data_IF_683896921851
#
_entry.id   IF_683896921851
#
_cell.length_a   1.000
_cell.length_b   1.000
_cell.length_c   1.000
_cell.angle_alpha   90.00
_cell.angle_beta   90.00
_cell.angle_gamma   90.00
#
_symmetry.space_group_name_H-M   'P 1'
#
loop_
_entity.id
_entity.type
_entity.pdbx_description
1 polymer ?
#
# COMPACT_ATOMS: atom_id res chain seq x y z
N UNK A 1 8.79 -20.02 -12.22
CA UNK A 1 7.47 -19.09 -12.64
C UNK A 1 7.77 -17.41 -12.67
N UNK A 2 7.12 -17.01 -13.22
CA UNK A 2 7.06 -15.22 -13.56
C UNK A 2 5.61 -14.87 -12.55
N UNK A 3 6.08 -14.33 -11.15
CA UNK A 3 4.87 -13.99 -10.40
C UNK A 3 4.50 -12.60 -11.49
N UNK A 4 3.40 -12.23 -11.61
CA UNK A 4 3.17 -11.42 -12.37
C UNK A 4 2.16 -9.82 -11.11
N UNK A 5 2.89 -9.28 -10.59
CA UNK A 5 2.46 -8.39 -9.30
C UNK A 5 1.46 -7.40 -9.77
N UNK A 6 1.37 -7.16 -11.23
CA UNK A 6 0.24 -5.94 -11.85
C UNK A 6 -1.26 -6.41 -11.61
N UNK A 7 -1.04 -7.64 -12.49
CA UNK A 7 -2.38 -8.80 -12.47
C UNK A 7 -2.80 -8.64 -10.59
N UNK A 8 -1.96 -9.21 -10.13
CA UNK A 8 -2.47 -9.22 -8.35
C UNK A 8 -2.83 -8.21 -7.82
N UNK A 9 -2.42 -7.10 -7.98
CA UNK A 9 -2.55 -5.41 -7.52
C UNK A 9 -4.37 -5.47 -7.76
N UNK A 10 -4.51 -5.69 -9.65
CA UNK A 10 -5.48 -5.21 -9.91
C UNK A 10 -6.72 -6.13 -9.18
N UNK A 11 -6.46 -7.77 -8.98
CA UNK A 11 -7.20 -8.49 -8.37
C UNK A 11 -7.52 -7.77 -6.81
N UNK A 12 -6.35 -7.45 -5.62
CA UNK A 12 -6.44 -6.82 -4.88
C UNK A 12 -7.85 -6.04 -4.68
N UNK A 13 -7.68 -5.14 -5.72
CA UNK A 13 -8.44 -3.80 -5.60
C UNK A 13 -9.93 -4.29 -5.89
N UNK A 14 -10.04 -5.32 -6.97
CA UNK A 14 -11.23 -5.57 -7.30
C UNK A 14 -12.02 -6.47 -6.25
N UNK A 15 -11.62 -7.20 -5.17
CA UNK A 15 -11.94 -7.53 -4.11
C UNK A 15 -12.06 -5.98 -2.80
N UNK A 16 -12.25 -4.94 -3.48
CA UNK A 16 -12.02 -3.86 -2.70
C UNK A 16 -10.76 -3.69 -1.25
N UNK A 17 -9.96 -4.10 -1.85
CA UNK A 17 -8.51 -3.99 -0.73
C UNK A 17 -8.17 -2.84 -1.06
N UNK A 18 -7.73 -1.89 -0.26
CA UNK A 18 -7.30 -0.91 0.04
C UNK A 18 -5.37 -0.83 -0.11
N UNK A 19 -4.79 -0.20 -1.13
CA UNK A 19 -3.18 0.23 -1.48
C UNK A 19 -3.51 1.30 -1.09
N UNK A 20 -2.08 1.59 -0.12
CA UNK A 20 -1.86 2.93 0.66
C UNK A 20 -0.22 3.33 0.40
N UNK A 21 0.52 4.40 -0.16
CA UNK A 21 1.83 4.44 -0.48
C UNK A 21 2.30 5.22 0.39
N UNK A 22 3.50 4.54 1.37
CA UNK A 22 4.23 5.77 2.52
C UNK A 22 4.42 7.40 1.23
N UNK A 23 4.15 8.18 1.43
CA UNK A 23 4.83 9.61 0.71
C UNK A 23 6.20 9.50 0.90
N UNK A 24 6.92 9.44 1.66
CA UNK A 24 8.53 9.86 2.16
C UNK A 24 9.19 8.35 1.40
N UNK A 25 8.57 7.54 2.00
CA UNK A 25 9.22 6.26 1.10
C UNK A 25 9.14 6.19 -0.56
N UNK A 26 8.26 6.84 -1.43
CA UNK A 26 7.84 7.12 -2.90
C UNK A 26 9.21 8.35 -3.14
N UNK A 27 9.31 9.75 -2.57
CA UNK A 27 10.47 10.54 -2.81
C UNK A 27 11.46 10.10 -2.67
N UNK A 28 12.07 9.12 -1.65
CA UNK A 28 13.73 8.85 -1.15
C UNK A 28 13.66 7.84 -2.38
N UNK A 29 13.08 7.39 -3.24
CA UNK A 29 12.81 6.02 -4.45
C UNK A 29 12.67 6.68 -5.42
N UNK A 30 12.75 8.42 -5.21
CA UNK A 30 12.29 9.12 -7.17
C UNK A 30 11.06 8.56 -7.72
N UNK A 31 10.18 8.01 -6.91
CA UNK A 31 8.88 7.83 -7.34
C UNK A 31 8.01 8.71 -7.02
N UNK A 32 6.80 8.60 -8.43
CA UNK A 32 5.82 9.69 -8.08
C UNK A 32 4.62 8.71 -7.69
N UNK A 33 3.36 9.54 -7.63
CA UNK A 33 2.34 9.15 -7.08
C UNK A 33 1.49 8.36 -7.79
N UNK A 34 1.14 7.19 -7.46
CA UNK A 34 0.14 6.22 -8.26
C UNK A 34 -1.75 7.10 -8.61
N UNK A 35 -2.42 6.59 -9.42
CA UNK A 35 -3.52 6.27 -9.52
C UNK A 35 -4.21 5.12 -8.81
N UNK A 36 -3.54 4.30 -8.76
CA UNK A 36 -3.84 3.17 -8.07
C UNK A 36 -3.91 2.74 -6.44
N UNK A 37 -2.77 3.54 -5.68
CA UNK A 37 -2.37 3.53 -4.70
C UNK A 37 -2.08 5.19 -3.70
N UNK A 38 -3.16 5.68 -3.60
CA UNK A 38 -2.92 7.24 -2.95
C UNK A 38 -1.92 7.33 -1.91
N UNK A 39 -1.32 8.22 -1.62
CA UNK A 39 -0.20 8.81 -1.10
C UNK A 39 -0.76 8.75 0.62
N UNK A 40 -0.10 8.76 1.70
CA UNK A 40 -0.54 8.47 3.23
C UNK A 40 1.10 8.93 4.17
N UNK A 41 0.84 9.39 5.21
CA UNK A 41 1.53 9.62 6.14
C UNK A 41 1.85 8.93 6.76
N UNK A 42 2.61 8.98 8.01
CA UNK A 42 2.99 8.41 8.91
C UNK A 42 1.48 8.05 10.35
N UNK A 43 1.09 8.94 10.28
CA UNK A 43 -0.22 9.23 11.27
C UNK A 43 -1.11 8.64 10.54
N UNK A 44 -1.94 8.27 9.27
CA UNK A 44 -2.67 7.05 8.79
C UNK A 44 -2.59 5.68 9.14
N UNK A 45 -0.82 5.09 8.85
CA UNK A 45 -0.46 4.05 9.01
C UNK A 45 -0.93 3.71 10.75
N UNK A 46 -0.55 4.54 11.71
CA UNK A 46 -0.58 4.65 13.13
C UNK A 46 -2.07 4.21 13.48
N UNK A 47 -3.01 4.85 12.92
CA UNK A 47 -4.62 5.02 13.00
C UNK A 47 -4.81 3.77 12.61
N UNK A 48 -4.96 2.98 11.03
CA UNK A 48 -4.70 1.99 10.52
C UNK A 48 -4.60 0.89 11.48
N UNK A 49 -3.05 0.85 12.12
CA UNK A 49 -2.92 -0.35 13.27
C UNK A 49 -3.79 -0.20 14.14
N UNK A 50 -3.88 0.82 14.74
CA UNK A 50 -4.61 0.86 16.35
C UNK A 50 -6.21 0.37 15.93
N UNK A 51 -6.75 0.92 14.83
CA UNK A 51 -8.23 0.38 14.20
C UNK A 51 -8.18 -1.05 13.69
N UNK A 52 -7.22 -1.77 13.62
CA UNK A 52 -6.73 -3.09 13.08
C UNK A 52 -7.31 -4.12 14.34
N UNK A 53 -8.09 -5.20 14.02
CA UNK A 53 -7.51 -5.93 15.11
C UNK A 53 -6.51 -7.25 15.12
N UNK A 54 -5.49 -7.39 13.99
CA UNK A 54 -4.34 -8.20 13.79
C UNK A 54 -3.39 -7.11 12.70
N UNK A 55 -2.50 -7.30 12.61
CA UNK A 55 -1.45 -6.58 11.53
C UNK A 55 -0.55 -7.85 10.90
N UNK A 56 -0.43 -7.88 10.11
CA UNK A 56 0.78 -8.62 9.76
C UNK A 56 1.82 -7.90 8.35
N UNK A 57 3.49 -8.27 9.21
CA UNK A 57 4.59 -7.38 8.66
C UNK A 57 5.06 -8.36 7.76
N UNK A 58 5.64 -8.29 6.71
CA UNK A 58 6.32 -8.58 5.33
C UNK A 58 7.63 -8.60 5.39
N UNK A 59 8.86 -8.81 5.80
CA UNK A 59 10.40 -8.21 5.85
C UNK A 59 10.54 -8.05 4.49
#
# INVERSE_FOLDING_TARGET
>A
EHFDISKKIQEFKDLKGVILACESCLKVRAKSESKICPVTTMRDLVKIVEESDKVLVFG
#
